data_IF_184508459048
#
_entry.id   IF_184508459048
#
_cell.length_a   1.000
_cell.length_b   1.000
_cell.length_c   1.000
_cell.angle_alpha   90.00
_cell.angle_beta   90.00
_cell.angle_gamma   90.00
#
_symmetry.space_group_name_H-M   'P 1'
#
loop_
_entity.id
_entity.type
_entity.pdbx_description
1 polymer ?
#
# COMPACT_ATOMS: atom_id res chain seq x y z
N UNK A 1 1.06 -4.74 10.11
CA UNK A 1 0.48 -3.39 9.28
C UNK A 1 0.40 -2.80 10.00
N UNK A 2 0.03 -1.21 10.22
CA UNK A 2 -0.58 -0.60 11.42
C UNK A 2 -2.10 0.05 10.38
N UNK A 3 -3.29 0.25 10.69
CA UNK A 3 -4.23 1.11 9.98
C UNK A 3 -5.02 2.02 11.27
N UNK A 4 -5.47 2.89 10.63
CA UNK A 4 -6.36 3.37 11.83
C UNK A 4 -8.08 3.20 11.00
N UNK A 5 -8.38 2.09 12.10
CA UNK A 5 -9.96 2.24 11.31
C UNK A 5 -10.92 2.70 11.97
N UNK A 6 -12.01 3.71 11.63
CA UNK A 6 -12.73 4.44 11.96
C UNK A 6 -14.26 3.77 11.91
N UNK A 7 -15.01 3.38 13.38
CA UNK A 7 -16.15 2.52 13.80
C UNK A 7 -16.49 3.78 14.78
N UNK A 8 -17.53 4.33 14.26
CA UNK A 8 -18.70 5.16 15.12
C UNK A 8 -18.13 6.23 15.50
N UNK A 9 -17.45 7.05 14.59
CA UNK A 9 -17.00 7.89 14.05
C UNK A 9 -15.39 7.79 15.19
N UNK A 10 -15.10 7.01 15.52
CA UNK A 10 -14.01 6.82 16.59
C UNK A 10 -13.06 6.47 15.91
N UNK A 11 -11.48 6.91 15.87
CA UNK A 11 -10.87 6.19 15.43
C UNK A 11 -9.46 5.37 15.99
N UNK A 12 -9.28 4.77 16.21
CA UNK A 12 -9.14 3.27 16.77
C UNK A 12 -7.47 2.65 15.60
N UNK A 13 -6.19 2.77 16.43
CA UNK A 13 -5.21 2.07 15.55
C UNK A 13 -5.07 0.58 16.45
N UNK A 14 -4.67 -0.04 14.84
CA UNK A 14 -4.90 -1.69 15.24
C UNK A 14 -3.92 -1.87 14.09
N UNK A 15 -3.06 -3.29 15.02
CA UNK A 15 -1.92 -3.55 13.82
C UNK A 15 -2.72 -4.81 13.36
N UNK A 16 -2.41 -5.54 12.14
CA UNK A 16 -2.74 -6.37 11.35
C UNK A 16 -1.20 -7.14 11.15
N UNK A 17 -1.53 -8.53 12.25
CA UNK A 17 0.17 -9.24 11.94
C UNK A 17 -0.61 -10.19 10.81
N UNK A 18 0.41 -10.02 9.43
CA UNK A 18 0.62 -10.99 8.80
C UNK A 18 1.79 -11.93 8.43
N UNK A 19 2.52 -12.04 8.98
CA UNK A 19 3.43 -13.20 8.78
C UNK A 19 4.00 -13.35 10.38
N UNK A 20 4.76 -14.38 10.78
CA UNK A 20 5.52 -14.27 11.98
C UNK A 20 7.37 -14.94 11.63
N UNK A 21 8.44 -14.48 12.09
CA UNK A 21 9.40 -14.98 11.20
C UNK A 21 10.32 -15.64 12.43
N UNK A 22 9.75 -15.26 14.24
CA UNK A 22 10.07 -15.52 15.04
C UNK A 22 9.29 -16.35 16.28
N UNK A 23 8.86 -17.14 17.19
CA UNK A 23 7.91 -17.34 17.84
C UNK A 23 8.47 -18.18 19.35
N UNK A 24 9.12 -17.61 20.42
CA UNK A 24 9.01 -18.46 21.50
C UNK A 24 10.89 -18.90 21.55
N UNK A 25 11.64 -17.62 21.04
CA UNK A 25 12.94 -17.84 20.89
C UNK A 25 13.37 -18.61 19.22
N UNK A 26 12.68 -19.24 18.92
CA UNK A 26 12.95 -19.95 17.13
C UNK A 26 12.66 -19.32 16.48
N UNK A 27 13.28 -19.39 15.45
CA UNK A 27 13.21 -19.34 14.24
C UNK A 27 12.16 -19.91 13.35
N UNK A 28 10.82 -19.27 12.44
CA UNK A 28 9.84 -19.93 12.12
C UNK A 28 10.02 -19.95 10.56
N UNK A 29 10.60 -18.79 10.02
CA UNK A 29 11.02 -18.24 8.72
C UNK A 29 10.95 -19.45 7.80
N UNK A 30 11.44 -20.20 8.06
CA UNK A 30 11.89 -21.70 7.58
C UNK A 30 10.50 -22.82 7.31
N UNK A 31 9.32 -22.17 7.53
CA UNK A 31 7.98 -23.12 7.74
C UNK A 31 7.50 -22.72 6.57
N UNK A 32 6.60 -23.34 5.89
CA UNK A 32 5.54 -22.55 5.11
C UNK A 32 4.78 -21.57 5.53
N UNK A 33 4.38 -20.79 4.79
CA UNK A 33 3.18 -19.74 5.41
C UNK A 33 1.53 -19.90 5.58
N UNK A 34 1.22 -20.76 4.94
CA UNK A 34 0.27 -21.16 4.99
C UNK A 34 0.85 -22.97 5.18
N UNK A 35 0.09 -24.18 5.83
CA UNK A 35 -0.90 -23.24 7.18
C UNK A 35 0.10 -22.80 8.38
N UNK A 36 1.84 -23.43 8.40
CA UNK A 36 2.41 -23.17 9.31
C UNK A 36 2.54 -21.97 10.00
N UNK A 37 2.97 -20.92 9.45
CA UNK A 37 3.55 -19.74 9.77
C UNK A 37 2.39 -18.70 10.36
N UNK A 38 1.17 -19.59 9.53
CA UNK A 38 0.07 -18.59 9.96
C UNK A 38 -0.55 -19.24 11.00
N UNK A 39 -1.02 -20.51 11.59
CA UNK A 39 -1.28 -21.27 12.15
C UNK A 39 -0.51 -20.95 14.00
N UNK A 40 0.87 -20.62 13.81
CA UNK A 40 1.57 -19.81 14.85
C UNK A 40 0.56 -18.83 14.98
N UNK A 41 0.57 -17.66 14.09
CA UNK A 41 -0.09 -16.28 14.89
C UNK A 41 -1.29 -16.64 15.13
N UNK A 42 -2.50 -17.60 14.32
CA UNK A 42 -3.82 -17.24 15.04
C UNK A 42 -3.88 -18.44 16.30
N UNK A 43 -3.00 -19.11 16.64
CA UNK A 43 -3.59 -20.38 17.67
C UNK A 43 -2.60 -19.84 18.76
N UNK A 44 -0.89 -19.34 18.72
CA UNK A 44 -0.29 -19.28 19.79
C UNK A 44 -0.32 -17.67 19.88
N UNK A 45 -0.39 -16.48 19.40
CA UNK A 45 -0.59 -15.39 19.34
C UNK A 45 -2.00 -14.98 19.85
N UNK A 46 -2.91 -15.19 18.79
CA UNK A 46 -4.11 -15.04 18.81
C UNK A 46 -5.12 -15.81 19.46
N UNK A 47 -4.93 -16.71 20.12
CA UNK A 47 -6.32 -17.53 21.12
C UNK A 47 -5.81 -17.10 22.88
N UNK A 48 -4.06 -17.37 22.04
CA UNK A 48 -3.46 -17.11 23.70
C UNK A 48 -3.80 -15.65 24.32
N UNK A 49 -3.81 -14.65 23.43
CA UNK A 49 -4.69 -13.53 24.18
C UNK A 49 -5.74 -13.19 24.16
N UNK A 50 -6.92 -13.75 23.42
CA UNK A 50 -8.09 -14.16 23.40
C UNK A 50 -8.64 -14.91 24.82
N UNK A 51 -8.01 -15.61 25.27
CA UNK A 51 -7.76 -16.47 26.79
C UNK A 51 -7.63 -15.17 27.90
N UNK A 52 -6.57 -14.92 27.50
CA UNK A 52 -5.79 -13.69 28.81
C UNK A 52 -7.10 -12.70 28.87
N UNK A 53 -7.47 -12.09 27.63
CA UNK A 53 -8.68 -11.25 27.81
C UNK A 53 -9.71 -11.81 28.66
N UNK A 54 -10.60 -12.64 28.40
CA UNK A 54 -11.23 -13.79 28.80
C UNK A 54 -11.14 -13.78 30.47
N UNK A 55 -9.83 -14.03 30.61
CA UNK A 55 -9.83 -14.39 32.07
C UNK A 55 -9.37 -12.75 33.23
N UNK A 56 -9.12 -12.08 32.25
CA UNK A 56 -9.15 -10.56 32.67
C UNK A 56 -7.67 -10.30 32.95
N UNK A 57 -6.56 -11.23 32.47
CA UNK A 57 -5.61 -10.82 33.04
C UNK A 57 -4.98 -9.62 31.49
N UNK A 58 -5.96 -9.07 30.69
CA UNK A 58 -5.54 -8.49 29.25
C UNK A 58 -6.78 -7.57 29.40
N UNK A 59 -6.81 -6.28 29.44
CA UNK A 59 -7.86 -5.60 29.47
C UNK A 59 -7.91 -4.64 28.12
N UNK A 60 -8.33 -5.04 27.27
CA UNK A 60 -8.58 -4.09 25.90
C UNK A 60 -7.95 -2.76 25.16
N UNK A 61 -9.30 -2.22 26.62
CA UNK A 61 -9.60 -0.41 27.50
C UNK A 61 -8.17 0.10 27.22
N UNK A 62 -7.11 -1.09 27.96
CA UNK A 62 -5.42 -0.25 28.10
C UNK A 62 -4.67 -0.27 27.16
N UNK A 63 -5.08 -1.51 26.41
CA UNK A 63 -3.62 -1.78 25.06
C UNK A 63 -3.66 -0.36 24.31
N UNK A 64 -2.31 0.41 23.72
CA UNK A 64 -2.41 1.13 22.93
C UNK A 64 -2.99 1.50 22.13
N UNK A 65 -2.87 -0.34 21.57
CA UNK A 65 -3.27 -0.71 19.74
C UNK A 65 -3.98 -1.95 19.75
N UNK A 66 -5.30 -1.99 18.72
CA UNK A 66 -5.61 -3.24 18.83
C UNK A 66 -4.72 -4.18 17.91
N UNK A 67 -4.76 -5.39 18.27
CA UNK A 67 -4.23 -6.25 17.65
C UNK A 67 -4.87 -7.41 17.31
N UNK A 68 -5.08 -7.44 15.93
CA UNK A 68 -5.64 -8.55 14.71
C UNK A 68 -5.06 -9.32 13.96
N UNK A 69 -5.08 -10.79 13.71
CA UNK A 69 -4.58 -11.38 12.47
C UNK A 69 -5.14 -11.08 11.09
N UNK A 70 -4.17 -10.96 9.94
CA UNK A 70 -4.95 -10.45 8.36
C UNK A 70 -5.20 -11.32 8.21
N UNK A 71 -6.27 -11.41 7.83
CA UNK A 71 -7.29 -12.84 7.42
C UNK A 71 -6.67 -13.36 6.01
N UNK A 72 -6.09 -14.06 5.75
CA UNK A 72 -5.79 -14.66 4.12
C UNK A 72 -7.26 -15.49 3.50
N UNK A 73 -7.26 -15.31 2.42
CA UNK A 73 -7.48 -16.17 1.55
C UNK A 73 -7.43 -17.17 0.14
N UNK A 74 -8.12 -18.05 -0.26
CA UNK A 74 -7.73 -18.97 -1.56
C UNK A 74 -7.72 -17.99 -2.31
N UNK A 75 -7.41 -18.27 -3.62
CA UNK A 75 -7.03 -17.48 -4.60
C UNK A 75 -8.52 -16.77 -5.51
N UNK A 76 -8.97 -18.03 -5.34
CA UNK A 76 -10.33 -18.25 -6.20
C UNK A 76 -11.38 -16.68 -5.29
N UNK A 77 -11.32 -16.54 -4.08
CA UNK A 77 -11.76 -15.83 -3.14
C UNK A 77 -11.67 -14.20 -4.08
N UNK A 78 -10.95 -14.09 -4.77
CA UNK A 78 -10.41 -12.23 -5.24
C UNK A 78 -11.40 -11.40 -5.52
N UNK A 79 -12.37 -12.76 -6.80
CA UNK A 79 -13.45 -11.73 -7.00
C UNK A 79 -14.42 -11.24 -5.83
N UNK A 80 -14.62 -11.80 -5.05
CA UNK A 80 -15.53 -11.90 -3.33
C UNK A 80 -14.73 -10.32 -2.83
N UNK A 81 -13.29 -10.53 -2.77
CA UNK A 81 -12.35 -9.63 -1.80
C UNK A 81 -12.80 -8.02 -2.91
N UNK A 82 -12.97 -7.91 -3.95
CA UNK A 82 -12.98 -7.11 -4.62
C UNK A 82 -14.30 -6.72 -5.17
N UNK A 83 -15.42 -6.99 -4.61
CA UNK A 83 -16.57 -6.51 -4.85
C UNK A 83 -17.10 -5.72 -3.77
N UNK A 84 -18.05 -4.39 -4.14
CA UNK A 84 -18.45 -3.68 -3.09
C UNK A 84 -18.54 -3.89 -2.00
N UNK A 85 -19.49 -4.36 -1.77
CA UNK A 85 -20.58 -5.44 -0.27
C UNK A 85 -18.82 -5.49 0.55
N UNK A 86 -17.68 -5.98 0.39
CA UNK A 86 -16.78 -6.32 0.71
C UNK A 86 -15.99 -5.29 1.41
N UNK A 87 -15.82 -4.15 0.80
CA UNK A 87 -14.77 -3.13 0.45
C UNK A 87 -15.99 -1.97 1.44
N UNK A 88 -17.01 -2.26 1.47
CA UNK A 88 -17.80 -1.94 2.23
C UNK A 88 -17.56 -2.02 3.88
N UNK A 89 -17.73 -3.37 4.41
CA UNK A 89 -16.92 -3.73 5.65
C UNK A 89 -15.69 -3.63 6.03
N UNK A 90 -14.74 -3.32 5.52
CA UNK A 90 -13.55 -2.63 5.89
C UNK A 90 -13.20 -1.55 6.69
N UNK A 91 -13.47 -0.97 7.82
CA UNK A 91 -12.74 0.10 8.14
C UNK A 91 -12.26 1.02 7.45
N UNK A 92 -11.54 0.56 6.75
CA UNK A 92 -9.96 1.50 5.95
C UNK A 92 -10.69 1.27 4.62
N UNK A 93 -9.90 2.09 3.57
CA UNK A 93 -10.27 1.93 2.20
C UNK A 93 -9.00 0.91 1.55
N UNK A 94 -10.01 0.16 1.17
CA UNK A 94 -8.91 -1.15 0.13
C UNK A 94 -7.95 -0.71 -1.09
N UNK A 95 -6.57 -1.04 -0.73
CA UNK A 95 -6.03 -0.35 -1.56
C UNK A 95 -5.19 -1.59 -2.64
N UNK A 96 -6.62 -2.28 -2.75
CA UNK A 96 -5.77 -3.75 -3.84
C UNK A 96 -5.82 -4.91 -3.07
N UNK A 97 -5.23 -5.95 -3.94
CA UNK A 97 -4.78 -6.61 -3.25
C UNK A 97 -3.43 -7.93 -3.32
N UNK A 98 -3.15 -8.29 -2.28
CA UNK A 98 -1.59 -8.73 -1.91
C UNK A 98 -2.27 -10.53 -2.19
N UNK A 99 -0.87 -10.81 -2.98
CA UNK A 99 -0.73 -12.77 -3.30
C UNK A 99 0.20 -13.02 -2.14
N UNK A 100 -0.02 -13.79 -1.70
CA UNK A 100 1.01 -14.46 -0.82
C UNK A 100 1.60 -15.86 -1.23
N UNK A 101 2.83 -16.39 -1.33
CA UNK A 101 2.78 -17.42 -1.59
C UNK A 101 2.25 -18.35 -0.08
N UNK A 102 1.76 -19.79 -0.38
CA UNK A 102 1.40 -20.40 0.44
C UNK A 102 2.43 -21.50 1.55
N UNK A 103 3.39 -21.50 0.37
CA UNK A 103 4.35 -23.16 0.90
C UNK A 103 5.57 -22.57 0.98
N UNK A 104 6.03 -21.65 0.70
CA UNK A 104 7.34 -21.00 0.40
C UNK A 104 7.99 -20.52 1.68
N UNK A 105 9.26 -20.74 1.88
CA UNK A 105 9.51 -20.30 3.39
C UNK A 105 9.45 -18.53 3.60
N UNK A 106 9.99 -17.42 4.32
CA UNK A 106 9.87 -16.59 4.56
C UNK A 106 11.31 -15.78 3.95
N UNK A 107 11.32 -15.09 3.02
CA UNK A 107 12.49 -14.69 2.16
C UNK A 107 12.59 -13.03 3.27
N UNK A 108 14.06 -12.48 3.48
CA UNK A 108 13.87 -11.42 3.91
C UNK A 108 14.62 -10.62 2.73
N UNK A 109 14.15 -9.63 2.81
CA UNK A 109 14.67 -8.15 1.67
C UNK A 109 13.29 -8.09 -0.09
N UNK A 110 13.92 -8.52 -0.89
CA UNK A 110 12.64 -8.25 -2.39
C UNK A 110 12.37 -9.48 -2.45
N UNK A 111 10.94 -9.91 -2.48
CA UNK A 111 10.34 -11.00 -2.56
C UNK A 111 9.67 -10.85 -3.89
N UNK A 112 10.34 -11.37 -4.54
CA UNK A 112 9.55 -11.58 -6.13
C UNK A 112 7.98 -12.51 -6.27
N UNK A 113 8.20 -13.35 -5.50
CA UNK A 113 7.40 -14.24 -5.23
C UNK A 113 5.98 -13.32 -4.64
N UNK A 114 5.94 -12.86 -3.68
CA UNK A 114 4.73 -11.80 -3.66
C UNK A 114 4.31 -10.73 -4.24
N UNK A 115 2.92 -10.78 -5.00
CA UNK A 115 2.34 -9.94 -6.02
C UNK A 115 1.65 -9.04 -5.27
N UNK A 116 1.38 -7.63 -5.45
CA UNK A 116 1.07 -6.35 -5.20
C UNK A 116 0.03 -6.34 -6.27
N UNK A 117 -1.22 -6.15 -6.58
CA UNK A 117 -2.23 -5.76 -7.49
C UNK A 117 -2.70 -4.53 -6.90
N UNK A 118 -2.82 -3.16 -7.66
CA UNK A 118 -3.33 -2.40 -7.15
C UNK A 118 -4.56 -1.73 -8.44
N UNK A 119 -5.90 -1.49 -8.19
CA UNK A 119 -6.51 -0.99 -9.86
C UNK A 119 -5.76 0.41 -9.93
N UNK A 120 -5.63 0.59 -11.45
CA UNK A 120 -5.22 1.71 -12.29
C UNK A 120 -5.58 2.80 -11.24
N UNK A 121 -6.34 3.28 -10.97
CA UNK A 121 -7.18 4.93 -10.15
C UNK A 121 -6.43 4.74 -9.03
N UNK A 122 -5.98 3.48 -8.55
CA UNK A 122 -5.18 3.69 -7.64
C UNK A 122 -3.37 4.19 -7.18
N UNK A 123 -3.07 3.96 -8.19
CA UNK A 123 -1.56 3.72 -8.84
C UNK A 123 -1.00 5.40 -8.97
N UNK A 124 -0.51 5.46 -7.73
CA UNK A 124 0.15 6.83 -7.65
C UNK A 124 2.18 6.68 -7.10
N UNK A 125 2.52 8.44 -7.09
CA UNK A 125 4.25 8.05 -6.98
C UNK A 125 3.99 9.65 -6.21
N UNK A 126 5.03 9.52 -5.38
CA UNK A 126 5.35 10.25 -4.38
C UNK A 126 6.28 11.12 -4.89
N UNK A 127 6.34 12.38 -5.37
CA UNK A 127 7.68 13.36 -6.31
C UNK A 127 7.75 14.42 -5.49
N UNK A 128 9.06 14.82 -5.75
CA UNK A 128 9.43 16.42 -4.94
C UNK A 128 9.21 16.98 -5.65
N UNK A 129 8.16 18.10 -5.87
CA UNK A 129 7.12 19.15 -6.72
C UNK A 129 8.60 20.06 -6.97
N UNK A 130 8.85 20.88 -8.00
CA UNK A 130 9.80 22.03 -8.48
C UNK A 130 8.97 22.79 -9.30
N UNK A 131 8.32 23.54 -9.02
CA UNK A 131 7.81 24.77 -9.57
C UNK A 131 8.87 25.52 -10.79
N UNK A 132 8.75 25.83 -11.85
CA UNK A 132 9.74 26.71 -12.74
C UNK A 132 8.77 27.54 -13.75
N UNK A 133 9.41 28.41 -13.87
CA UNK A 133 8.81 29.39 -15.12
C UNK A 133 9.36 29.01 -16.09
N UNK A 134 8.65 28.55 -17.25
CA UNK A 134 9.74 28.23 -18.82
C UNK A 134 9.40 29.78 -19.08
N UNK A 135 10.71 30.05 -19.75
CA UNK A 135 10.45 31.34 -20.91
C UNK A 135 12.02 31.31 -21.67
N UNK A 136 11.45 31.68 -22.73
CA UNK A 136 12.43 31.65 -23.87
C UNK A 136 12.18 32.26 -24.55
N UNK A 137 13.11 32.66 -25.97
CA UNK A 137 12.30 32.88 -27.71
C UNK A 137 11.37 32.49 -28.14
N UNK A 138 10.39 32.80 -28.69
CA UNK A 138 9.33 32.22 -29.04
C UNK A 138 8.20 31.35 -28.09
N UNK A 139 8.58 31.38 -26.80
CA UNK A 139 8.23 30.29 -25.48
C UNK A 139 7.33 30.92 -24.90
N UNK A 140 5.93 31.34 -25.05
CA UNK A 140 4.70 32.04 -24.10
C UNK A 140 5.00 31.45 -22.69
N UNK A 141 5.72 32.74 -21.70
CA UNK A 141 6.09 32.37 -20.46
C UNK A 141 4.66 31.02 -19.83
N UNK A 142 5.43 30.54 -18.98
CA UNK A 142 4.12 29.53 -18.32
C UNK A 142 4.71 29.01 -17.11
N UNK A 143 4.17 28.45 -16.17
CA UNK A 143 4.89 27.72 -15.25
C UNK A 143 4.53 26.48 -15.16
N UNK A 144 5.56 25.44 -14.71
CA UNK A 144 5.44 24.22 -14.97
C UNK A 144 6.09 23.50 -13.75
N UNK A 145 5.47 22.25 -13.38
CA UNK A 145 5.96 21.42 -12.21
C UNK A 145 6.87 20.55 -12.36
N UNK A 146 7.60 20.45 -12.40
CA UNK A 146 8.93 19.53 -12.31
C UNK A 146 8.66 18.75 -11.40
N UNK A 147 9.03 17.30 -11.55
CA UNK A 147 8.82 16.18 -10.58
C UNK A 147 9.57 15.24 -10.51
N UNK A 148 10.07 15.01 -9.36
CA UNK A 148 11.48 14.89 -8.95
C UNK A 148 11.62 13.24 -8.03
N UNK A 149 12.31 12.28 -8.48
CA UNK A 149 12.18 11.03 -7.90
C UNK A 149 13.72 10.76 -6.82
N UNK A 150 13.68 10.26 -5.96
CA UNK A 150 15.24 10.13 -5.58
C UNK A 150 15.79 9.00 -6.13
N UNK A 151 17.30 9.58 -6.40
CA UNK A 151 18.24 8.82 -7.27
C UNK A 151 18.40 9.56 -8.76
N UNK A 152 18.08 10.65 -9.14
CA UNK A 152 18.08 10.91 -10.30
C UNK A 152 17.77 12.61 -10.18
N UNK A 153 19.31 13.44 -10.80
CA UNK A 153 19.49 14.53 -10.46
C UNK A 153 18.65 15.49 -11.86
N UNK A 154 17.82 14.65 -12.44
CA UNK A 154 17.01 15.64 -13.94
C UNK A 154 15.11 15.38 -13.32
N UNK A 155 14.74 16.08 -13.66
CA UNK A 155 13.57 16.13 -13.28
C UNK A 155 12.91 14.74 -14.46
N UNK A 156 12.00 13.81 -13.79
CA UNK A 156 11.39 12.53 -13.57
C UNK A 156 10.18 12.73 -14.64
N UNK A 157 9.13 13.98 -14.71
CA UNK A 157 8.28 14.03 -15.36
C UNK A 157 7.82 15.74 -15.10
N UNK A 158 6.57 15.67 -15.70
CA UNK A 158 6.45 17.19 -15.71
C UNK A 158 4.80 17.23 -15.06
N UNK A 159 3.95 18.42 -14.71
CA UNK A 159 2.64 18.30 -14.39
C UNK A 159 2.43 19.73 -14.81
N UNK A 160 0.86 20.14 -15.07
CA UNK A 160 0.64 21.60 -14.78
C UNK A 160 -0.12 21.52 -13.38
N UNK A 161 0.81 23.09 -13.49
CA UNK A 161 0.57 23.88 -12.26
C UNK A 161 -1.05 24.31 -12.21
N UNK A 162 -0.97 23.68 -11.16
CA UNK A 162 -3.03 24.08 -11.13
C UNK A 162 -3.14 24.83 -9.85
N UNK A 163 -4.15 26.13 -9.27
CA UNK A 163 -4.48 26.80 -8.34
C UNK A 163 -4.07 25.49 -6.92
N UNK A 164 -3.84 24.48 -6.90
CA UNK A 164 -4.06 23.36 -5.33
C UNK A 164 -2.62 23.18 -5.31
N UNK A 165 -1.99 23.10 -6.58
CA UNK A 165 -0.15 22.88 -6.19
C UNK A 165 0.86 23.82 -6.26
N UNK A 166 0.09 25.14 -6.84
CA UNK A 166 1.04 26.58 -6.58
C UNK A 166 2.23 26.66 -5.68
N UNK A 167 1.17 25.97 -4.50
CA UNK A 167 1.89 26.70 -3.19
C UNK A 167 2.59 25.90 -2.18
N UNK A 168 2.75 24.62 -2.97
CA UNK A 168 3.43 23.41 -3.18
C UNK A 168 4.81 23.36 -3.81
N UNK A 169 5.74 24.44 -3.59
CA UNK A 169 6.97 24.53 -4.27
C UNK A 169 7.82 23.38 -2.98
N UNK A 170 8.38 22.62 -3.74
CA UNK A 170 9.95 21.99 -2.72
C UNK A 170 8.93 21.13 -1.85
N UNK A 171 7.46 21.02 -1.92
CA UNK A 171 7.27 19.33 -0.46
C UNK A 171 6.91 18.28 -1.22
N UNK A 172 7.07 17.23 -0.91
CA UNK A 172 6.98 16.08 -1.52
C UNK A 172 4.74 16.24 -1.68
N UNK A 173 4.59 15.55 -2.84
CA UNK A 173 3.32 15.57 -3.25
C UNK A 173 2.78 14.15 -3.85
N UNK A 174 1.62 13.28 -3.44
CA UNK A 174 1.51 12.26 -4.30
C UNK A 174 -0.07 12.45 -5.20
N UNK A 175 0.91 11.65 -6.49
CA UNK A 175 0.55 12.15 -7.90
C UNK A 175 -0.15 11.06 -8.65
N UNK A 176 -1.05 10.53 -9.25
CA UNK A 176 -1.60 9.51 -9.85
C UNK A 176 -1.44 10.87 -11.41
N UNK A 177 -1.56 9.43 -12.37
CA UNK A 177 -1.83 9.09 -13.98
C UNK A 177 -2.74 9.06 -14.07
N UNK A 178 -3.15 10.14 -14.84
CA UNK A 178 -5.23 10.16 -15.27
C UNK A 178 -5.18 11.25 -16.74
N UNK A 179 -5.59 11.00 -17.67
CA UNK A 179 -5.64 11.41 -19.20
C UNK A 179 -4.27 11.90 -19.68
N UNK A 180 -3.20 10.93 -19.67
CA UNK A 180 -2.13 11.31 -20.11
C UNK A 180 -1.23 12.40 -19.15
N UNK A 181 -1.91 12.62 -18.46
CA UNK A 181 -0.79 13.54 -16.85
C UNK A 181 -0.79 13.01 -16.14
N UNK A 182 0.47 13.61 -15.19
CA UNK A 182 0.37 13.53 -13.50
C UNK A 182 -1.01 14.68 -12.87
N UNK A 183 -1.48 14.01 -12.04
CA UNK A 183 -2.49 15.38 -11.49
C UNK A 183 -1.95 15.20 -10.04
N UNK A 184 -2.18 15.91 -9.18
CA UNK A 184 -2.33 16.14 -8.03
C UNK A 184 -3.01 15.19 -7.01
N UNK A 185 -2.59 14.52 -6.42
CA UNK A 185 -4.03 13.48 -5.19
C UNK A 185 -3.77 14.54 -3.13
N UNK A 186 -2.72 14.65 -3.47
CA UNK A 186 -2.51 15.41 -1.98
C UNK A 186 -1.02 15.83 -1.35
N UNK A 187 -0.72 16.84 -0.44
CA UNK A 187 0.48 16.71 0.10
C UNK A 187 0.86 15.69 0.92
N UNK A 188 2.38 15.35 0.85
CA UNK A 188 2.49 14.14 1.65
C UNK A 188 3.95 14.65 3.15
N UNK A 189 2.85 14.79 3.65
CA UNK A 189 3.58 16.03 5.49
C UNK A 189 4.32 14.65 5.95
N UNK A 190 4.19 13.71 5.79
CA UNK A 190 4.33 12.68 6.49
C UNK A 190 5.96 11.92 6.16
N UNK A 191 6.20 12.25 4.81
CA UNK A 191 7.67 12.27 3.96
C UNK A 191 8.27 13.19 3.61
N UNK A 192 9.51 13.15 3.71
CA UNK A 192 10.89 13.77 4.04
C UNK A 192 11.20 13.11 2.74
N UNK A 193 11.08 12.46 1.59
CA UNK A 193 11.74 12.00 0.65
C UNK A 193 11.20 11.83 -0.73
N UNK A 194 11.23 12.11 -1.36
CA UNK A 194 9.92 11.56 -2.63
C UNK A 194 10.62 9.90 -2.93
N UNK A 195 9.53 9.37 -3.86
CA UNK A 195 9.83 7.71 -4.18
C UNK A 195 11.19 7.65 -4.86
N UNK A 196 11.70 6.44 -5.10
CA UNK A 196 13.10 5.87 -5.49
C UNK A 196 12.74 5.87 -7.20
N UNK A 197 13.51 6.01 -8.16
CA UNK A 197 13.03 5.74 -9.65
C UNK A 197 13.36 4.78 -9.91
N UNK A 198 13.36 3.35 -9.03
CA UNK A 198 13.22 1.87 -9.24
C UNK A 198 11.77 1.74 -8.51
N UNK A 199 11.00 2.31 -7.69
CA UNK A 199 9.83 2.58 -7.36
C UNK A 199 8.70 3.09 -8.22
N UNK A 200 9.37 4.24 -8.97
CA UNK A 200 8.95 5.45 -9.78
C UNK A 200 8.67 4.90 -11.25
N UNK A 201 9.67 4.11 -11.53
CA UNK A 201 9.80 3.20 -12.85
C UNK A 201 8.88 2.45 -13.08
N UNK A 202 8.69 1.23 -11.86
CA UNK A 202 7.80 0.28 -11.53
C UNK A 202 6.37 0.66 -11.74
N UNK A 203 6.19 1.60 -10.76
CA UNK A 203 4.21 2.48 -11.13
C UNK A 203 4.32 2.54 -12.46
N UNK A 204 5.34 3.37 -12.80
CA UNK A 204 4.74 3.92 -14.55
C UNK A 204 4.67 2.82 -15.57
N UNK A 205 6.05 1.77 -15.51
CA UNK A 205 5.51 0.36 -15.82
C UNK A 205 3.87 -0.18 -15.75
N UNK A 206 3.22 -0.72 -14.65
CA UNK A 206 1.83 -0.87 -14.12
C UNK A 206 0.55 0.21 -14.94
N UNK A 207 1.37 1.61 -15.21
CA UNK A 207 0.50 1.81 -15.42
C UNK A 207 0.17 1.91 -17.67
N UNK A 208 1.41 1.83 -18.18
CA UNK A 208 1.32 1.47 -19.30
C UNK A 208 1.17 -0.02 -19.61
N UNK A 209 1.54 -0.99 -18.88
CA UNK A 209 0.81 -2.37 -18.83
C UNK A 209 -0.05 -2.48 -17.93
N UNK A 210 -1.31 -2.35 -17.65
CA UNK A 210 -2.06 -2.24 -16.93
C UNK A 210 -2.99 -3.99 -16.80
N UNK A 211 -2.96 -4.14 -15.77
CA UNK A 211 -3.62 -5.46 -15.04
C UNK A 211 -4.92 -5.18 -14.57
N UNK A 212 -6.32 -5.02 -14.77
CA UNK A 212 -7.05 -4.81 -14.97
C UNK A 212 -7.95 -6.27 -13.98
N UNK A 213 -8.62 -5.01 -13.46
CA UNK A 213 -9.84 -6.13 -12.88
C UNK A 213 -10.48 -7.22 -13.19
N UNK A 214 -10.61 -7.49 -14.76
CA UNK A 214 -11.22 -8.13 -15.48
C UNK A 214 -10.29 -8.89 -15.52
N UNK A 215 -8.90 -8.78 -16.21
CA UNK A 215 -7.50 -9.20 -16.68
C UNK A 215 -7.38 -10.40 -15.55
N UNK A 216 -7.63 -10.07 -14.53
CA UNK A 216 -6.81 -10.47 -13.15
C UNK A 216 -8.01 -11.49 -12.65
N UNK A 217 -9.37 -11.34 -12.62
CA UNK A 217 -10.24 -12.36 -12.40
C UNK A 217 -10.40 -13.31 -13.26
N UNK A 218 -10.06 -13.21 -14.70
CA UNK A 218 -10.21 -13.93 -15.67
C UNK A 218 -8.88 -15.29 -16.10
N UNK A 219 -8.18 -14.16 -15.10
CA UNK A 219 -6.53 -15.53 -15.07
C UNK A 219 -7.05 -16.17 -14.25
N UNK A 220 -7.64 -16.32 -12.72
CA UNK A 220 -7.68 -16.91 -11.33
C UNK A 220 -8.75 -17.93 -12.14
N UNK A 221 -9.84 -17.51 -12.72
CA UNK A 221 -11.13 -18.07 -12.86
C UNK A 221 -10.69 -19.73 -14.20
N UNK A 222 -9.49 -19.17 -14.59
CA UNK A 222 -9.32 -19.49 -15.76
C UNK A 222 -7.55 -21.42 -15.27
N UNK A 223 -7.26 -20.85 -14.27
CA UNK A 223 -6.18 -21.69 -13.82
C UNK A 223 -6.70 -21.89 -12.43
#
# INVERSE_FOLDING_TARGET
EMVIDVANGVKLPRYLAYDIIMYDGKDVSHLSFFPDRYKIIAKNVMDARNRAVFEGRIKKELEPISVRIKEFWDVTTAGHLLAEKFSEQLGHEPDGLIFQPAKEPYNPGPAPDVLKWKPLSMNSVDFKLKIVVESGAGILTRKIGELYVGGLDRPFAHMKVTKDCKDLNNKIIECKWENGQWVLMRERTDKSFPNSYTTAQAVCKSINEPITKEILLNFIAKH
#
